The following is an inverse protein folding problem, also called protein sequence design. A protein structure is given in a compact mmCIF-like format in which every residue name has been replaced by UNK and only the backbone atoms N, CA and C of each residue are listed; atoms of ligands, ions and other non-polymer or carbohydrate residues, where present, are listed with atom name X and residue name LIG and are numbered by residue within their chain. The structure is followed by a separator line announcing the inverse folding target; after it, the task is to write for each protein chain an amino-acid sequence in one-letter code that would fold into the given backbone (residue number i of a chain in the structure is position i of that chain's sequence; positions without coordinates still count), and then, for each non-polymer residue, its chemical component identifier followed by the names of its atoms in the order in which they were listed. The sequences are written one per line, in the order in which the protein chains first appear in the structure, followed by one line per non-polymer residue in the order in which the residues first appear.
data_IF_010338437766
#
_entry.id   IF_010338437766
#
_cell.length_a   1.000
_cell.length_b   1.000
_cell.length_c   1.000
_cell.angle_alpha   90.00
_cell.angle_beta   90.00
_cell.angle_gamma   90.00
#
_symmetry.space_group_name_H-M   'P 1'
#
loop_
_entity.id
_entity.type
_entity.pdbx_description
1 polymer ?
#
# COMPACT_ATOMS: atom_id res chain seq x y z
N UNK A 1 22.80 4.15 11.53
CA UNK A 1 22.53 3.01 10.91
C UNK A 1 22.35 1.98 11.73
N UNK A 2 23.29 1.26 12.61
CA UNK A 2 23.26 0.71 13.49
C UNK A 2 21.69 0.71 14.59
N UNK A 3 21.34 1.68 15.27
CA UNK A 3 20.16 2.07 16.07
C UNK A 3 18.61 1.51 14.73
N UNK A 4 18.77 2.61 13.68
CA UNK A 4 17.81 2.08 13.11
C UNK A 4 17.23 0.68 12.61
N UNK A 5 18.63 -0.26 12.34
CA UNK A 5 18.55 -1.55 12.20
C UNK A 5 18.02 -2.58 13.35
N UNK A 6 17.98 -2.12 14.71
CA UNK A 6 17.95 -2.63 15.43
C UNK A 6 16.22 -2.85 15.86
N UNK A 7 15.40 -1.26 15.78
CA UNK A 7 14.70 -0.68 15.68
C UNK A 7 13.90 -1.55 14.46
N UNK A 8 14.17 -1.86 13.26
CA UNK A 8 13.53 -2.42 12.23
C UNK A 8 13.39 -4.00 12.46
N UNK A 9 13.97 -4.49 13.08
CA UNK A 9 14.26 -5.86 13.55
C UNK A 9 13.17 -6.00 14.81
N UNK A 10 12.97 -5.37 15.47
CA UNK A 10 12.32 -5.34 16.73
C UNK A 10 10.73 -5.21 15.86
N UNK A 11 10.61 -4.04 15.69
CA UNK A 11 9.26 -3.77 14.81
C UNK A 11 8.81 -5.66 14.16
N UNK A 12 9.50 -5.41 13.62
CA UNK A 12 9.31 -7.33 12.74
C UNK A 12 8.82 -8.15 13.44
N UNK A 13 9.39 -8.50 14.38
CA UNK A 13 9.55 -9.64 15.20
C UNK A 13 8.20 -9.07 16.23
N UNK A 14 7.75 -8.54 16.67
CA UNK A 14 6.52 -8.06 17.44
C UNK A 14 5.67 -8.06 16.18
N UNK A 15 5.58 -7.25 14.56
CA UNK A 15 4.15 -7.76 13.88
C UNK A 15 4.23 -9.05 13.49
N UNK A 16 5.47 -10.10 13.09
CA UNK A 16 5.35 -11.39 13.26
C UNK A 16 4.61 -12.30 13.95
N UNK A 17 4.25 -11.40 15.12
CA UNK A 17 3.83 -12.41 16.12
C UNK A 17 2.47 -11.68 16.59
N UNK A 18 1.64 -10.54 14.97
CA UNK A 18 0.39 -10.39 15.46
C UNK A 18 -0.47 -11.38 13.94
N UNK A 19 -1.55 -10.86 14.48
CA UNK A 19 -2.73 -11.33 13.17
C UNK A 19 -2.21 -10.74 11.51
N UNK A 20 -2.44 -11.63 11.04
CA UNK A 20 -2.28 -11.13 9.28
C UNK A 20 -0.88 -10.76 8.97
N UNK A 21 -0.74 -9.70 7.50
CA UNK A 21 0.67 -9.96 7.02
C UNK A 21 1.43 -8.87 8.00
N UNK A 22 2.65 -8.89 8.83
CA UNK A 22 3.33 -8.73 9.12
C UNK A 22 3.94 -6.83 8.75
N UNK A 23 3.97 -7.15 7.28
CA UNK A 23 4.31 -6.43 6.55
C UNK A 23 3.58 -5.13 6.23
N UNK A 24 2.26 -5.26 6.40
CA UNK A 24 0.73 -4.58 6.36
C UNK A 24 0.91 -3.94 7.40
N UNK A 25 1.27 -4.57 8.71
CA UNK A 25 0.65 -4.10 9.64
C UNK A 25 1.83 -2.73 10.31
N UNK A 26 3.26 -3.04 9.63
CA UNK A 26 4.09 -1.93 9.69
C UNK A 26 4.27 -0.85 8.73
N UNK A 27 3.58 -1.15 7.48
CA UNK A 27 3.19 -0.42 6.44
C UNK A 27 2.17 0.65 7.06
N UNK A 28 0.98 0.19 7.66
CA UNK A 28 0.09 1.07 8.43
C UNK A 28 0.30 1.95 9.49
N UNK A 29 1.40 1.22 10.37
CA UNK A 29 1.91 1.85 11.13
C UNK A 29 2.71 3.47 10.41
N UNK A 30 3.65 2.90 9.42
CA UNK A 30 4.38 4.11 8.63
C UNK A 30 3.10 5.21 7.74
N UNK A 31 1.91 4.67 7.38
CA UNK A 31 0.78 5.63 6.83
C UNK A 31 0.64 6.07 7.94
N UNK A 32 0.44 5.94 9.06
CA UNK A 32 -0.33 6.82 10.11
C UNK A 32 0.28 7.75 10.76
N UNK A 33 1.79 7.59 10.73
CA UNK A 33 2.68 8.60 11.56
C UNK A 33 3.29 8.99 10.16
N UNK A 34 3.06 9.00 8.99
CA UNK A 34 3.34 10.01 7.93
C UNK A 34 1.80 11.13 7.58
N UNK A 35 0.84 10.68 7.77
CA UNK A 35 -0.38 11.55 7.88
C UNK A 35 -0.59 12.16 9.23
N UNK A 36 0.12 11.81 10.09
CA UNK A 36 -0.01 12.87 11.52
C UNK A 36 1.08 13.89 11.53
N UNK A 37 2.44 13.48 10.78
CA UNK A 37 3.44 14.32 10.42
C UNK A 37 3.26 15.10 9.45
N UNK A 38 2.53 15.11 8.50
CA UNK A 38 1.60 16.01 7.17
C UNK A 38 0.77 16.97 8.17
N UNK A 39 0.35 16.25 9.34
CA UNK A 39 -0.94 17.47 9.63
C UNK A 39 -0.25 18.28 10.51
N UNK A 40 0.59 17.75 11.21
CA UNK A 40 1.65 18.66 12.65
C UNK A 40 2.51 19.48 12.13
N UNK A 41 3.20 18.95 11.37
CA UNK A 41 4.81 19.73 10.44
C UNK A 41 3.98 20.35 9.76
N UNK A 42 2.98 20.19 8.95
CA UNK A 42 2.75 20.55 7.36
C UNK A 42 2.13 22.03 7.93
N UNK A 43 1.76 22.39 9.21
CA UNK A 43 1.21 23.48 9.86
C UNK A 43 2.39 24.80 9.78
N UNK A 44 3.66 24.20 9.97
CA UNK A 44 4.88 24.87 9.93
C UNK A 44 5.95 24.91 8.93
N UNK A 45 5.88 23.47 9.00
CA UNK A 45 7.55 23.14 7.45
C UNK A 45 6.68 23.54 6.01
N UNK A 46 7.57 24.23 5.35
CA UNK A 46 7.57 24.97 3.99
C UNK A 46 7.94 23.53 2.88
N UNK A 47 8.86 22.93 2.95
CA UNK A 47 8.79 21.99 2.13
C UNK A 47 7.70 20.85 2.15
N UNK A 48 7.15 20.28 3.33
CA UNK A 48 6.59 19.52 3.59
C UNK A 48 4.91 20.21 2.57
N UNK A 49 4.83 21.45 2.67
CA UNK A 49 3.71 22.40 1.98
C UNK A 49 3.90 22.11 0.67
N UNK A 50 4.91 22.03 0.44
CA UNK A 50 5.26 22.14 -1.48
C UNK A 50 5.40 21.06 -1.80
N UNK A 51 5.50 19.91 -1.10
CA UNK A 51 5.15 18.76 -1.22
C UNK A 51 3.18 18.22 -1.95
N UNK A 52 2.98 18.68 -0.77
CA UNK A 52 1.53 18.37 -1.30
C UNK A 52 0.74 19.45 -2.48
N UNK A 53 1.28 20.17 -2.47
CA UNK A 53 0.98 21.50 -3.80
C UNK A 53 1.35 20.88 -4.91
N UNK A 54 2.78 20.29 -5.06
CA UNK A 54 3.28 19.94 -6.36
C UNK A 54 2.42 18.49 -6.81
N UNK A 55 1.89 18.05 -5.60
CA UNK A 55 0.81 16.43 -5.80
C UNK A 55 -0.16 16.77 -5.86
N UNK A 56 -1.01 18.13 -6.03
CA UNK A 56 -2.14 18.49 -5.91
C UNK A 56 -3.32 17.46 -5.07
N UNK A 57 -2.40 17.35 -3.25
CA UNK A 57 -2.94 16.98 -2.75
C UNK A 57 -2.29 15.54 -2.75
N UNK A 58 -3.18 14.79 -1.64
CA UNK A 58 -3.28 12.95 -1.55
C UNK A 58 -3.96 12.05 -2.76
N UNK A 59 -3.64 11.28 -2.77
CA UNK A 59 -4.42 10.27 -3.83
C UNK A 59 -5.66 10.09 -2.77
N UNK A 60 -6.64 9.66 -3.85
CA UNK A 60 -8.04 9.09 -3.16
C UNK A 60 -8.22 8.40 -1.56
N UNK A 61 -7.08 7.51 -1.98
CA UNK A 61 -7.13 6.71 -0.84
C UNK A 61 -6.19 7.36 0.69
N UNK A 62 -5.25 7.70 0.25
CA UNK A 62 -4.64 8.67 1.36
C UNK A 62 -5.45 9.63 1.40
N UNK A 63 -6.02 10.34 1.38
CA UNK A 63 -7.18 11.48 1.21
C UNK A 63 -8.51 11.10 2.32
N UNK A 64 -8.72 9.94 2.00
CA UNK A 64 -9.62 9.35 3.04
C UNK A 64 -8.92 8.66 4.35
N UNK A 65 -7.58 8.23 4.87
CA UNK A 65 -7.05 8.32 5.61
C UNK A 65 -6.82 9.50 6.45
N UNK A 66 -6.20 10.92 5.66
CA UNK A 66 -5.94 12.18 6.39
C UNK A 66 -7.58 12.58 6.84
N UNK A 67 -8.44 12.34 6.19
CA UNK A 67 -9.66 13.23 7.20
C UNK A 67 -10.51 11.94 8.27
N UNK A 68 -9.99 10.71 8.00
CA UNK A 68 -10.05 10.02 9.44
C UNK A 68 -8.73 10.38 10.93
N UNK A 69 -8.00 10.81 10.19
CA UNK A 69 -6.90 11.55 11.34
C UNK A 69 -7.53 13.00 12.17
N UNK A 70 -7.94 13.02 13.23
CA UNK A 70 -8.38 13.89 13.79
C UNK A 70 -7.83 15.25 13.96
N UNK A 71 -7.10 15.71 13.29
CA UNK A 71 -6.18 16.71 12.83
C UNK A 71 -6.67 17.70 11.87
N UNK A 72 -7.55 17.96 12.21
CA UNK A 72 -8.56 19.12 10.81
C UNK A 72 -8.08 20.48 10.55
N UNK A 73 -7.05 21.27 11.37
CA UNK A 73 -6.64 22.21 10.96
C UNK A 73 -5.45 22.22 9.88
N UNK A 74 -4.60 21.28 10.16
CA UNK A 74 -2.98 20.97 9.38
C UNK A 74 -3.66 20.58 8.01
N UNK A 75 -5.03 19.76 8.23
CA UNK A 75 -5.59 19.18 6.55
C UNK A 75 -6.22 19.80 6.05
N UNK A 76 -6.78 21.36 6.31
CA UNK A 76 -7.56 22.44 6.45
C UNK A 76 -6.32 23.69 5.30
N UNK A 77 -5.00 23.42 6.30
CA UNK A 77 -4.00 24.86 6.11
C UNK A 77 -3.53 23.94 4.39
N UNK A 78 -3.35 23.08 4.47
CA UNK A 78 -2.35 22.22 3.47
C UNK A 78 -3.21 22.20 2.08
N UNK A 79 -4.69 21.63 2.68
CA UNK A 79 -5.54 21.52 1.06
C UNK A 79 -5.96 22.79 0.68
N UNK A 80 -5.86 24.07 1.84
CA UNK A 80 -5.98 25.54 1.38
C UNK A 80 -5.25 26.12 0.43
N UNK A 81 -3.87 25.61 0.38
CA UNK A 81 -3.01 26.00 0.05
C UNK A 81 -2.94 25.51 -1.56
N UNK A 82 -3.40 23.78 -1.74
CA UNK A 82 -3.95 22.85 -2.85
C UNK A 82 -4.77 23.68 -3.75
N UNK A 83 -5.82 24.09 -2.89
CA UNK A 83 -6.96 24.64 -3.85
C UNK A 83 -6.70 25.83 -4.57
N UNK A 84 -5.78 26.71 -3.61
CA UNK A 84 -5.26 27.86 -4.32
C UNK A 84 -4.38 28.23 -5.67
N UNK A 85 -4.26 27.10 -5.70
CA UNK A 85 -3.25 26.55 -6.78
C UNK A 85 -4.11 26.08 -8.12
N UNK A 86 -5.07 25.11 -7.55
CA UNK A 86 -6.62 25.08 -8.37
C UNK A 86 -6.93 25.55 -8.91
N UNK A 87 -7.24 26.70 -8.04
CA UNK A 87 -8.06 27.98 -8.50
C UNK A 87 -7.11 29.08 -9.73
N UNK A 88 -5.91 29.29 -9.14
CA UNK A 88 -5.67 29.96 -10.54
C UNK A 88 -4.81 29.50 -11.45
N UNK A 89 -4.81 27.84 -11.68
CA UNK A 89 -4.76 27.33 -12.96
C UNK A 89 -6.07 27.00 -13.67
N UNK A 90 -7.15 27.19 -12.88
CA UNK A 90 -8.10 27.30 -13.66
C UNK A 90 -8.87 28.48 -14.10
N UNK A 91 -8.16 29.83 -13.75
CA UNK A 91 -8.65 30.58 -13.83
C UNK A 91 -7.53 31.17 -15.25
N UNK A 92 -6.52 30.68 -15.11
CA UNK A 92 -5.52 30.43 -16.16
C UNK A 92 -5.71 29.86 -17.58
N UNK A 93 -7.07 29.22 -17.37
CA UNK A 93 -7.47 28.34 -18.21
C UNK A 93 -8.31 29.42 -19.68
N UNK A 94 -7.88 29.64 -21.30
CA UNK A 94 -8.28 29.78 -22.33
C UNK A 94 -9.55 29.45 -22.51
N UNK A 95 -10.91 30.58 -22.05
CA UNK A 95 -12.17 30.22 -22.26
C UNK A 95 -12.68 29.73 -23.62
N UNK A 96 -11.80 30.18 -24.54
CA UNK A 96 -12.38 30.12 -25.83
C UNK A 96 -10.68 29.43 -26.27
N UNK A 97 -11.28 27.93 -26.93
CA UNK A 97 -9.98 27.06 -27.74
C UNK A 97 -10.13 28.03 -29.34
N UNK A 98 -9.33 28.01 -30.17
CA UNK A 98 -8.93 28.40 -31.51
C UNK A 98 -9.53 27.30 -32.34
N UNK A 99 -10.25 27.13 -33.64
CA UNK A 99 -10.56 25.89 -33.81
C UNK A 99 -9.21 24.95 -34.88
N UNK A 100 -8.04 25.77 -35.17
CA UNK A 100 -6.73 24.87 -35.35
C UNK A 100 -5.94 24.57 -34.39
N UNK A 101 -6.13 24.99 -33.04
CA UNK A 101 -5.04 24.61 -31.94
C UNK A 101 -5.82 23.46 -30.82
N UNK A 102 -7.52 23.51 -31.68
CA UNK A 102 -8.03 21.68 -30.53
C UNK A 102 -7.39 20.68 -30.63
N UNK A 103 -6.97 20.89 -31.49
CA UNK A 103 -5.69 19.05 -31.88
C UNK A 103 -4.76 18.74 -31.21
N UNK A 104 -3.98 20.03 -30.83
CA UNK A 104 -2.64 20.30 -29.78
C UNK A 104 -3.27 19.97 -28.61
N UNK A 105 -4.83 21.08 -28.47
CA UNK A 105 -4.96 21.24 -26.84
C UNK A 105 -5.54 19.73 -26.67
N UNK A 106 -6.02 18.94 -28.05
CA UNK A 106 -6.22 17.35 -27.14
C UNK A 106 -4.92 16.24 -27.23
N UNK A 107 -3.81 16.66 -27.60
CA UNK A 107 -2.72 16.19 -27.76
C UNK A 107 -1.48 16.54 -26.66
N UNK A 108 -1.33 17.27 -26.12
CA UNK A 108 -0.58 18.28 -25.05
C UNK A 108 -0.83 17.91 -23.97
N UNK A 109 -0.67 16.38 -23.25
CA UNK A 109 -0.74 15.56 -22.29
C UNK A 109 -0.19 16.07 -20.81
N UNK A 110 -0.21 17.45 -20.75
CA UNK A 110 -0.02 18.09 -18.72
C UNK A 110 -1.79 18.31 -19.10
N UNK A 111 -2.69 18.17 -18.72
CA UNK A 111 -3.72 18.98 -17.64
C UNK A 111 -3.15 19.71 -16.63
N UNK A 112 -3.67 21.48 -16.69
CA UNK A 112 -2.57 21.65 -15.30
C UNK A 112 -3.31 21.74 -14.54
N UNK A 113 -4.40 20.80 -14.60
CA UNK A 113 -4.59 20.72 -12.74
C UNK A 113 -3.58 19.22 -12.71
N UNK A 114 -3.24 18.54 -13.33
CA UNK A 114 -2.90 17.31 -12.90
C UNK A 114 -1.35 17.74 -12.11
N UNK A 115 -1.32 17.08 -10.97
CA UNK A 115 0.25 16.96 -9.93
C UNK A 115 1.03 17.23 -10.94
N UNK A 116 2.23 17.51 -10.39
CA UNK A 116 3.29 17.68 -10.75
C UNK A 116 4.80 16.44 -10.39
N UNK A 117 3.73 15.49 -9.26
CA UNK A 117 4.32 14.86 -8.89
C UNK A 117 3.56 13.46 -7.59
N UNK A 118 3.73 12.65 -7.56
CA UNK A 118 2.85 11.51 -7.00
C UNK A 118 2.24 11.86 -5.86
N UNK A 119 1.79 11.13 -4.95
CA UNK A 119 1.31 11.26 -3.95
C UNK A 119 2.63 11.24 -2.31
N UNK A 120 2.77 11.79 -2.03
CA UNK A 120 3.76 11.96 -0.84
C UNK A 120 3.67 10.90 0.24
N UNK A 121 2.63 10.83 0.93
CA UNK A 121 1.97 9.36 1.42
C UNK A 121 2.61 7.87 0.84
N UNK A 122 2.18 8.21 -0.54
CA UNK A 122 2.65 6.83 -1.62
C UNK A 122 3.79 6.79 -1.92
N UNK A 123 5.03 7.44 -2.10
CA UNK A 123 5.94 7.63 -2.33
C UNK A 123 6.64 7.41 -0.86
N UNK A 124 6.33 7.92 0.44
CA UNK A 124 6.91 7.52 1.58
C UNK A 124 6.70 5.90 2.13
N UNK A 125 5.56 5.53 1.64
CA UNK A 125 4.77 4.04 1.84
C UNK A 125 6.34 2.80 1.01
N UNK A 126 6.23 3.46 -0.35
CA UNK A 126 7.40 2.72 -1.37
C UNK A 126 8.24 2.39 -0.71
N UNK A 127 8.98 3.39 0.05
CA UNK A 127 10.28 3.72 0.64
C UNK A 127 10.93 2.70 1.53
N UNK A 128 9.49 3.10 2.91
CA UNK A 128 9.20 1.97 3.70
C UNK A 128 8.64 0.44 3.78
N UNK A 129 8.10 -0.10 2.50
CA UNK A 129 8.03 -1.36 2.29
C UNK A 129 9.42 -1.84 1.41
N UNK A 130 10.40 -1.35 1.28
CA UNK A 130 11.88 -1.69 0.73
C UNK A 130 12.60 -1.99 1.99
N UNK A 131 12.21 -0.62 2.64
CA UNK A 131 13.24 -1.18 3.50
C UNK A 131 12.52 -2.03 4.72
N UNK A 132 11.50 -2.38 5.00
CA UNK A 132 10.99 -3.91 5.78
C UNK A 132 10.88 -5.03 4.89
N UNK A 133 10.82 -4.67 3.72
CA UNK A 133 11.08 -6.36 3.11
C UNK A 133 12.20 -6.26 3.05
N UNK A 134 13.66 -5.94 3.02
CA UNK A 134 15.14 -6.11 3.60
C UNK A 134 15.12 -6.52 4.89
N UNK A 135 14.58 -5.83 5.71
CA UNK A 135 14.55 -6.09 7.30
C UNK A 135 14.01 -7.70 7.26
N UNK A 136 13.11 -7.72 6.47
CA UNK A 136 12.89 -9.30 6.62
C UNK A 136 13.33 -10.10 6.36
N UNK A 137 14.13 -9.92 5.30
CA UNK A 137 14.91 -11.07 4.13
C UNK A 137 16.14 -10.94 5.51
N UNK A 138 16.83 -10.30 5.89
CA UNK A 138 18.09 -10.12 7.04
C UNK A 138 17.30 -10.94 8.21
N UNK A 139 16.51 -10.72 8.92
CA UNK A 139 15.85 -11.24 10.13
C UNK A 139 15.26 -12.96 9.40
N UNK A 140 15.54 -13.64 8.58
CA UNK A 140 14.95 -14.94 7.71
C UNK A 140 16.78 -15.14 7.99
N UNK A 141 17.83 -14.48 7.98
CA UNK A 141 18.87 -15.20 7.98
C UNK A 141 19.22 -15.35 9.22
N UNK A 142 18.86 -15.13 10.24
CA UNK A 142 18.69 -14.96 11.67
C UNK A 142 18.46 -16.41 12.16
N UNK A 143 19.24 -16.83 13.05
CA UNK A 143 18.90 -17.90 14.46
C UNK A 143 17.05 -17.55 14.76
N UNK A 144 15.90 -18.63 13.92
CA UNK A 144 14.48 -18.26 14.79
C UNK A 144 13.88 -17.71 13.71
N UNK A 145 14.24 -16.88 12.99
CA UNK A 145 13.33 -15.92 11.58
C UNK A 145 12.72 -16.92 11.13
N UNK A 146 13.52 -17.84 10.51
CA UNK A 146 12.14 -18.95 9.33
C UNK A 146 11.19 -19.52 10.27
N UNK A 147 11.51 -19.94 11.47
CA UNK A 147 10.84 -20.68 12.30
C UNK A 147 9.20 -19.66 12.94
N UNK A 148 9.79 -18.52 13.35
CA UNK A 148 9.06 -17.47 13.59
C UNK A 148 8.39 -16.99 12.38
N UNK A 149 8.57 -16.68 11.15
CA UNK A 149 7.27 -16.26 9.94
C UNK A 149 6.28 -17.62 9.57
N UNK A 150 6.99 -18.98 10.06
CA UNK A 150 6.49 -20.39 9.72
C UNK A 150 5.13 -19.97 10.46
N UNK A 151 5.30 -19.52 11.92
CA UNK A 151 4.19 -19.64 13.24
C UNK A 151 3.48 -18.56 12.93
N UNK A 152 4.02 -17.23 12.19
CA UNK A 152 3.16 -16.08 11.98
C UNK A 152 1.93 -16.44 10.66
N UNK A 153 1.15 -15.72 10.80
CA UNK A 153 0.38 -15.63 9.67
C UNK A 153 0.69 -15.07 8.20
N UNK A 154 2.28 -15.22 8.01
CA UNK A 154 2.52 -15.33 7.06
C UNK A 154 2.80 -13.56 5.85
N UNK A 155 2.45 -13.45 4.93
CA UNK A 155 2.89 -12.16 4.01
C UNK A 155 1.55 -12.76 3.28
N UNK A 156 0.92 -11.46 2.52
CA UNK A 156 -0.36 -11.04 1.76
C UNK A 156 0.78 -11.55 0.51
N UNK A 157 -0.45 -11.77 -0.90
CA UNK A 157 0.73 -11.81 -2.00
C UNK A 157 1.35 -10.44 -2.46
N UNK A 158 1.21 -9.70 -2.53
CA UNK A 158 1.77 -8.35 -2.99
C UNK A 158 3.30 -8.30 -1.86
N UNK A 159 3.25 -8.35 -1.08
CA UNK A 159 4.41 -8.78 0.13
C UNK A 159 5.35 -9.99 -0.22
N UNK A 160 4.72 -11.13 0.00
CA UNK A 160 5.50 -12.15 -0.71
C UNK A 160 6.32 -11.69 -2.12
N UNK A 161 5.04 -11.09 -2.98
CA UNK A 161 6.27 -10.97 -4.43
C UNK A 161 7.13 -10.21 -3.84
N UNK A 162 7.51 -9.08 -3.57
CA UNK A 162 8.21 -8.06 -3.16
C UNK A 162 8.99 -8.62 -2.11
N UNK A 163 9.20 -9.74 -1.12
CA UNK A 163 10.31 -10.36 -0.76
C UNK A 163 10.56 -11.39 -1.41
N UNK A 164 9.86 -12.24 -2.10
CA UNK A 164 10.54 -12.89 -3.34
C UNK A 164 11.49 -12.16 -4.37
N UNK A 165 11.23 -10.98 -4.78
CA UNK A 165 12.31 -10.42 -5.45
C UNK A 165 13.47 -9.93 -4.62
N UNK A 166 13.08 -9.52 -3.60
CA UNK A 166 14.26 -8.97 -2.22
C UNK A 166 15.75 -10.39 -2.29
N UNK A 167 14.92 -11.70 -2.70
CA UNK A 167 15.20 -12.60 -1.70
C UNK A 167 16.90 -13.00 -2.37
N UNK A 168 17.98 -12.99 -2.22
CA UNK A 168 19.19 -13.29 -2.49
C UNK A 168 19.60 -14.53 -2.34
N UNK A 169 18.71 -15.69 -1.64
CA UNK A 169 19.54 -17.23 -1.34
C UNK A 169 18.40 -17.85 -2.02
N UNK A 170 18.33 -19.19 -1.97
CA UNK A 170 17.72 -20.45 -2.39
C UNK A 170 17.08 -20.61 -0.91
N UNK A 171 17.35 -20.60 0.23
CA UNK A 171 16.84 -21.19 1.70
C UNK A 171 16.27 -20.15 1.98
N UNK A 172 16.26 -18.82 1.45
CA UNK A 172 14.67 -17.84 2.06
C UNK A 172 13.71 -18.12 1.64
N UNK A 173 14.20 -18.42 -0.36
CA UNK A 173 12.98 -18.39 -1.48
C UNK A 173 12.45 -19.99 -1.10
N UNK A 174 13.18 -20.98 -0.74
CA UNK A 174 12.56 -21.96 0.14
C UNK A 174 11.49 -22.09 1.14
N UNK A 175 12.04 -20.98 2.15
CA UNK A 175 10.92 -21.08 3.57
C UNK A 175 9.96 -20.21 3.48
N UNK A 176 9.85 -18.98 2.38
CA UNK A 176 8.74 -17.91 1.86
C UNK A 176 7.74 -18.74 0.98
N UNK A 177 8.69 -19.48 0.55
CA UNK A 177 7.46 -20.84 -0.54
C UNK A 177 6.63 -21.79 0.63
N UNK A 178 7.47 -22.51 1.10
CA UNK A 178 6.83 -23.45 2.06
C UNK A 178 5.88 -23.08 2.73
N UNK A 179 6.08 -21.71 3.40
CA UNK A 179 5.36 -20.83 4.59
C UNK A 179 3.87 -21.05 3.69
N UNK A 180 4.14 -20.10 2.80
CA UNK A 180 3.19 -19.71 2.11
C UNK A 180 1.94 -20.51 1.41
N UNK A 181 2.72 -21.56 0.76
CA UNK A 181 2.12 -23.32 -0.07
C UNK A 181 1.25 -23.45 0.99
N UNK A 182 1.54 -24.26 2.37
CA UNK A 182 0.90 -24.74 3.23
C UNK A 182 -0.02 -23.78 3.40
N UNK A 183 -0.14 -22.79 3.63
CA UNK A 183 -1.13 -21.56 4.09
C UNK A 183 -2.57 -21.59 2.96
N UNK A 184 -2.14 -21.50 1.36
CA UNK A 184 -3.00 -21.18 0.81
C UNK A 184 -3.82 -22.43 0.25
N UNK A 185 -3.23 -23.64 0.91
CA UNK A 185 -3.40 -25.06 0.59
C UNK A 185 -4.73 -25.19 1.33
N UNK A 186 -4.48 -25.02 2.82
CA UNK A 186 -5.63 -24.79 3.80
C UNK A 186 -6.62 -23.87 3.67
N UNK A 187 -6.22 -22.72 2.98
CA UNK A 187 -7.33 -21.40 2.96
C UNK A 187 -8.23 -21.97 1.82
N UNK A 188 -7.99 -22.61 0.48
CA UNK A 188 -8.28 -22.82 -0.79
C UNK A 188 -9.29 -23.91 -0.23
N UNK A 189 -8.69 -25.48 0.67
CA UNK A 189 -9.92 -26.05 1.02
C UNK A 189 -11.37 -25.45 1.81
N UNK A 190 -10.42 -24.42 2.70
CA UNK A 190 -12.04 -23.73 3.56
C UNK A 190 -12.63 -22.92 2.38
N UNK A 191 -12.26 -22.25 1.40
CA UNK A 191 -13.51 -22.39 0.56
C UNK A 191 -13.93 -22.79 -0.13
N UNK A 192 -13.23 -23.87 -0.56
CA UNK A 192 -14.07 -25.23 -1.50
C UNK A 192 -14.96 -25.28 -0.40
N UNK A 193 -14.91 -25.47 1.16
CA UNK A 193 -15.77 -26.09 2.31
C UNK A 193 -17.15 -24.36 2.37
N UNK A 194 -16.70 -23.36 1.94
CA UNK A 194 -17.58 -22.84 2.21
C UNK A 194 -18.46 -22.49 1.17
N UNK A 195 -17.94 -22.66 0.00
CA UNK A 195 -19.09 -22.83 -1.49
C UNK A 195 -19.05 -23.95 -1.73
N UNK A 196 -19.30 -24.66 -1.41
CA UNK A 196 -19.82 -26.09 -0.60
C UNK A 196 -21.34 -25.68 0.02
N UNK A 197 -21.07 -25.63 1.15
CA UNK A 197 -21.96 -25.37 2.13
C UNK A 197 -23.19 -24.37 1.74
N UNK A 198 -22.87 -23.18 0.79
CA UNK A 198 -23.54 -22.57 -0.06
C UNK A 198 -24.91 -22.86 -0.93
N UNK A 199 -24.49 -24.60 -1.15
CA UNK A 199 -25.40 -25.13 -2.18
C UNK A 199 -26.95 -25.37 -0.80
N UNK A 200 -28.09 -25.13 -0.97
CA UNK A 200 -29.32 -25.56 -0.21
C UNK A 200 -29.45 -27.05 0.10
N UNK A 201 -28.94 -27.92 -0.66
CA UNK A 201 -28.63 -29.42 0.39
C UNK A 201 -28.13 -29.36 1.72
N UNK A 202 -26.56 -28.51 1.32
CA UNK A 202 -26.08 -28.34 3.16
C UNK A 202 -25.89 -27.36 3.82
N UNK A 203 -26.95 -26.64 3.86
CA UNK A 203 -27.60 -24.80 4.40
C UNK A 203 -27.56 -25.29 5.70
N UNK A 204 -28.09 -26.40 6.03
CA UNK A 204 -28.40 -26.96 7.57
C UNK A 204 -27.06 -27.55 8.27
N UNK A 205 -25.63 -27.64 7.45
CA UNK A 205 -24.71 -27.98 8.45
C UNK A 205 -23.97 -26.84 8.89
N UNK A 206 -23.67 -26.99 10.70
CA UNK A 206 -23.01 -25.86 11.07
C UNK A 206 -21.62 -25.65 10.22
N UNK A 207 -21.01 -23.82 10.59
CA UNK A 207 -20.56 -23.37 10.05
C UNK A 207 -19.12 -23.60 11.17
N UNK A 208 -17.94 -23.79 10.22
CA UNK A 208 -16.53 -23.59 11.34
C UNK A 208 -16.00 -22.24 10.54
N UNK A 209 -14.43 -23.00 10.69
CA UNK A 209 -13.33 -21.86 10.14
C UNK A 209 -13.21 -21.18 8.68
N UNK A 210 -14.31 -21.89 8.28
CA UNK A 210 -14.79 -21.80 6.46
C UNK A 210 -15.68 -20.56 6.56
N UNK A 211 -16.31 -20.06 7.83
CA UNK A 211 -17.22 -19.02 7.31
C UNK A 211 -16.62 -17.26 7.14
N UNK A 212 -15.55 -17.17 7.53
CA UNK A 212 -14.33 -15.95 7.05
C UNK A 212 -13.65 -15.66 5.97
N UNK A 213 -13.82 -17.31 5.52
CA UNK A 213 -11.99 -17.77 4.26
C UNK A 213 -12.39 -16.62 2.85
N UNK A 214 -13.47 -16.29 3.03
CA UNK A 214 -13.40 -15.30 1.74
C UNK A 214 -13.22 -14.14 2.21
N UNK A 215 -13.14 -13.99 2.84
CA UNK A 215 -12.41 -12.54 3.57
C UNK A 215 -11.01 -12.47 3.95
N UNK A 216 -10.63 -13.77 4.53
CA UNK A 216 -8.78 -13.91 4.88
C UNK A 216 -8.68 -13.94 3.49
N UNK A 217 -9.21 -14.71 2.41
CA UNK A 217 -8.49 -14.45 1.16
C UNK A 217 -8.32 -13.71 0.48
N UNK A 218 -9.09 -12.63 0.51
CA UNK A 218 -9.12 -10.94 -0.41
C UNK A 218 -8.13 -10.65 0.28
N UNK A 219 -8.09 -10.68 1.81
CA UNK A 219 -6.64 -10.16 2.71
C UNK A 219 -5.41 -10.56 2.31
N UNK A 220 -5.70 -11.85 1.83
CA UNK A 220 -4.19 -12.20 1.96
C UNK A 220 -3.97 -12.09 0.17
N UNK A 221 -4.81 -12.02 -0.64
CA UNK A 221 -4.39 -11.63 -2.13
C UNK A 221 -4.21 -10.49 -2.25
N UNK A 222 -5.02 -9.97 -1.98
CA UNK A 222 -4.90 -7.79 -1.91
C UNK A 222 -4.44 -7.37 -1.11
N UNK A 223 -4.06 -7.93 -0.30
CA UNK A 223 -3.00 -7.01 0.88
C UNK A 223 -3.95 -6.00 1.57
N UNK A 224 -3.64 -5.12 2.57
CA UNK A 224 -4.78 -3.85 3.31
C UNK A 224 -4.73 -2.88 2.56
N UNK A 225 -5.65 -1.95 2.14
CA UNK A 225 -6.06 -0.90 1.05
C UNK A 225 -5.20 0.44 1.71
N UNK A 226 -4.76 0.69 0.45
CA UNK A 226 -3.43 1.89 0.72
C UNK A 226 -2.68 1.71 0.97
N UNK A 227 -1.59 0.74 1.36
CA UNK A 227 0.07 -0.08 1.94
C UNK A 227 0.61 -0.48 0.74
N UNK A 228 -0.35 -0.41 -0.09
CA UNK A 228 0.73 -0.94 -1.47
C UNK A 228 0.93 0.41 -2.27
N UNK A 229 2.26 0.52 -2.92
CA UNK A 229 2.22 1.59 -3.94
C UNK A 229 1.26 1.27 -5.22
N UNK A 230 0.53 2.21 -5.72
CA UNK A 230 -0.37 1.86 -6.49
C UNK A 230 0.42 0.85 -7.77
N UNK A 231 0.01 -0.37 -8.22
CA UNK A 231 0.21 -0.87 -8.51
C UNK A 231 0.89 -0.08 -10.04
N UNK A 232 1.30 0.03 -10.86
CA UNK A 232 1.79 0.07 -12.37
C UNK A 232 1.01 -0.62 -12.51
N UNK A 233 0.09 -0.91 -13.27
CA UNK A 233 -0.35 -1.90 -14.23
C UNK A 233 -0.06 -1.00 -15.03
N UNK A 234 0.92 -2.44 -15.64
CA UNK A 234 1.74 -2.51 -16.64
C UNK A 234 0.66 -2.45 -17.63
N UNK A 235 1.59 -0.84 -18.11
CA UNK A 235 0.86 -0.81 -19.60
C UNK A 235 1.75 -1.16 -20.23
N UNK A 236 1.75 -2.57 -20.76
CA UNK A 236 2.26 -2.91 -21.95
C UNK A 236 1.86 -2.20 -22.86
N UNK A 237 2.71 -1.37 -23.55
CA UNK A 237 2.68 -0.55 -24.55
C UNK A 237 2.00 -1.98 -25.65
N UNK A 238 1.22 -1.93 -26.17
CA UNK A 238 0.98 -2.84 -27.15
C UNK A 238 2.01 -3.19 -27.98
N UNK A 239 2.20 -4.88 -28.58
CA UNK A 239 3.36 -4.57 -29.19
C UNK A 239 2.61 -4.33 -30.61
N UNK A 240 3.79 -3.35 -31.68
CA UNK A 240 3.35 -2.80 -32.56
C UNK A 240 4.84 -3.30 -33.24
N UNK A 241 4.69 -4.55 -34.07
CA UNK A 241 5.58 -4.87 -35.16
C UNK A 241 6.11 -5.67 -35.29
#
# INVERSE_FOLDING_TARGET
MTSERHTVEHDLHEALSGAGCALCALLARSVRRAIDALTYEGVTDVDVRAEIRAARGLCATHGVALRQARQAFGAALAYRAVLGEVLRDLEALPTTVPRGLRRIWRGARRTPLAGRRACPVCDHIGEMQRIYCEGLIQTLQRPGGREQLAASAGLCLPHLRASLASAGDAATIATLRSTHLARYTMLAAELDEFIRKRDYRFAREASGSERDSWVRAIETLSGAPGLHPAATIDASPGGSS
#
